data_IF_046126149839
#
_entry.id   IF_046126149839
#
_cell.length_a   1.000
_cell.length_b   1.000
_cell.length_c   1.000
_cell.angle_alpha   90.00
_cell.angle_beta   90.00
_cell.angle_gamma   90.00
#
_symmetry.space_group_name_H-M   'P 1'
#
loop_
_entity.id
_entity.type
_entity.pdbx_description
1 polymer ?
#
# COMPACT_ATOMS: atom_id res chain seq x y z
N UNK A 1 17.76 -16.32 -5.29
CA UNK A 1 18.07 -17.54 -5.49
C UNK A 1 17.06 -18.93 -4.36
N UNK A 2 17.96 -18.97 -3.42
CA UNK A 2 17.36 -19.77 -2.30
C UNK A 2 15.59 -19.48 -1.01
N UNK A 3 15.59 -17.83 -1.18
CA UNK A 3 14.19 -17.64 -0.72
C UNK A 3 13.24 -17.58 -1.52
N UNK A 4 13.86 -17.23 -2.88
CA UNK A 4 12.47 -17.22 -4.07
C UNK A 4 12.15 -18.86 -4.18
N UNK A 5 12.97 -19.95 -4.63
CA UNK A 5 13.05 -21.22 -4.44
C UNK A 5 11.60 -22.05 -3.37
N UNK A 6 11.67 -20.91 -2.19
CA UNK A 6 11.27 -21.57 -0.57
C UNK A 6 10.02 -21.02 -1.15
N UNK A 7 9.63 -19.78 -1.55
CA UNK A 7 8.26 -18.91 -1.69
C UNK A 7 7.66 -19.88 -2.63
N UNK A 8 8.33 -20.23 -3.81
CA UNK A 8 7.91 -21.11 -4.82
C UNK A 8 6.96 -22.45 -4.38
N UNK A 9 8.05 -23.22 -3.41
CA UNK A 9 7.80 -24.33 -3.09
C UNK A 9 6.33 -24.36 -1.61
N UNK A 10 6.17 -23.20 -1.18
CA UNK A 10 5.24 -22.58 -0.04
C UNK A 10 3.88 -22.60 -1.19
N UNK A 11 4.21 -21.66 -2.18
CA UNK A 11 2.77 -21.36 -3.14
C UNK A 11 2.49 -22.54 -3.69
N UNK A 12 3.16 -23.07 -4.23
CA UNK A 12 2.47 -25.04 -4.75
C UNK A 12 1.86 -25.93 -4.18
N UNK A 13 1.77 -25.66 -2.25
CA UNK A 13 1.05 -26.16 -1.49
C UNK A 13 -0.39 -24.90 -1.31
N UNK A 14 -0.02 -24.28 -1.04
CA UNK A 14 -1.13 -22.82 -0.46
C UNK A 14 -2.25 -22.89 -1.40
N UNK A 15 -2.08 -22.48 -2.82
CA UNK A 15 -3.07 -22.70 -4.00
C UNK A 15 -3.46 -23.47 -4.37
N UNK A 16 -3.22 -24.95 -4.59
CA UNK A 16 -4.35 -25.69 -4.80
C UNK A 16 -4.97 -25.70 -3.11
N UNK A 17 -4.50 -25.49 -2.17
CA UNK A 17 -5.15 -25.93 -1.27
C UNK A 17 -6.18 -24.92 -0.49
N UNK A 18 -6.32 -24.06 -0.84
CA UNK A 18 -7.53 -22.39 -1.01
C UNK A 18 -8.36 -22.81 -1.78
N UNK A 19 -8.28 -23.67 -3.08
CA UNK A 19 -8.85 -24.09 -4.01
C UNK A 19 -9.42 -24.99 -3.60
N UNK A 20 -8.57 -26.11 -3.01
CA UNK A 20 -9.50 -27.44 -2.66
C UNK A 20 -10.59 -26.79 -1.63
N UNK A 21 -10.21 -25.84 -0.24
CA UNK A 21 -11.46 -26.04 0.82
C UNK A 21 -11.67 -25.07 0.09
N UNK A 22 -12.18 -24.23 -0.56
CA UNK A 22 -13.43 -23.62 -1.38
C UNK A 22 -14.23 -24.46 -2.19
N UNK A 23 -13.98 -25.20 -3.13
CA UNK A 23 -14.56 -26.30 -4.11
C UNK A 23 -14.97 -27.79 -2.73
N UNK A 24 -14.14 -28.02 -1.95
CA UNK A 24 -15.05 -28.75 -0.72
C UNK A 24 -15.97 -28.17 0.15
N UNK A 25 -16.38 -26.97 0.24
CA UNK A 25 -17.11 -26.68 1.18
C UNK A 25 -17.01 -26.45 2.40
N UNK A 26 -15.35 -26.31 2.68
CA UNK A 26 -14.94 -26.31 4.04
C UNK A 26 -15.19 -24.66 4.66
N UNK A 27 -15.43 -24.57 6.10
CA UNK A 27 -15.66 -23.92 6.62
C UNK A 27 -15.20 -22.53 6.37
N UNK A 28 -15.85 -21.19 6.24
CA UNK A 28 -15.12 -20.12 5.85
C UNK A 28 -14.30 -19.75 6.82
N UNK A 29 -13.85 -19.96 7.75
CA UNK A 29 -12.07 -19.18 8.69
C UNK A 29 -11.20 -20.17 7.68
N UNK A 30 -11.41 -21.55 7.03
CA UNK A 30 -10.66 -22.03 7.12
C UNK A 30 -9.99 -21.10 4.89
N UNK A 31 -11.19 -20.79 4.82
CA UNK A 31 -10.90 -20.36 3.05
C UNK A 31 -9.95 -19.25 3.64
N UNK A 32 -10.46 -18.30 4.67
CA UNK A 32 -9.96 -16.86 4.92
C UNK A 32 -8.82 -17.15 5.15
N UNK A 33 -8.09 -18.02 6.40
CA UNK A 33 -6.89 -18.33 6.60
C UNK A 33 -5.95 -18.66 5.29
N UNK A 34 -6.29 -19.80 4.72
CA UNK A 34 -5.69 -20.35 3.40
C UNK A 34 -5.92 -19.25 2.22
N UNK A 35 -6.59 -18.45 1.84
CA UNK A 35 -6.37 -17.49 0.89
C UNK A 35 -5.54 -15.85 1.59
N UNK A 36 -5.50 -15.58 2.44
CA UNK A 36 -4.36 -14.83 3.71
C UNK A 36 -3.19 -15.80 3.53
N UNK A 37 -2.81 -16.82 3.57
CA UNK A 37 -1.70 -17.26 3.19
C UNK A 37 -0.89 -17.64 2.11
N UNK A 38 -2.07 -17.27 1.20
CA UNK A 38 -1.49 -17.29 -0.16
C UNK A 38 -1.18 -15.87 -0.59
N UNK A 39 -2.05 -14.56 -0.58
CA UNK A 39 -1.66 -13.79 -0.87
C UNK A 39 -0.36 -13.31 -0.55
N UNK A 40 -0.25 -13.54 0.87
CA UNK A 40 0.94 -13.02 1.10
C UNK A 40 2.41 -13.18 0.54
N UNK A 41 3.09 -14.72 0.59
CA UNK A 41 4.43 -15.08 -1.15
C UNK A 41 3.80 -14.77 -2.32
N UNK A 42 2.63 -14.34 -2.49
CA UNK A 42 2.24 -13.86 -4.26
C UNK A 42 2.30 -12.69 -4.15
N UNK A 43 2.16 -11.60 -2.94
CA UNK A 43 2.81 -10.16 -2.90
C UNK A 43 4.23 -10.07 -3.11
N UNK A 44 4.63 -10.82 -2.46
CA UNK A 44 6.74 -10.96 -2.07
C UNK A 44 6.64 -11.06 -4.06
N UNK A 45 6.32 -12.24 -4.44
CA UNK A 45 6.74 -12.86 -6.39
C UNK A 45 6.59 -11.51 -6.79
N UNK A 46 5.37 -11.00 -6.65
CA UNK A 46 5.30 -10.12 -7.20
C UNK A 46 5.59 -8.61 -7.98
N UNK A 47 6.07 -7.99 -6.57
CA UNK A 47 7.03 -7.06 -6.09
C UNK A 47 8.22 -7.92 -6.51
N UNK A 48 8.84 -8.61 -6.55
CA UNK A 48 10.29 -9.54 -7.09
C UNK A 48 10.10 -9.44 -8.41
N UNK A 49 9.14 -9.60 -9.35
CA UNK A 49 8.64 -9.66 -10.78
C UNK A 49 9.22 -8.45 -11.59
N UNK A 50 8.25 -7.46 -10.40
CA UNK A 50 8.40 -6.01 -10.80
C UNK A 50 9.56 -5.63 -10.85
N UNK A 51 10.53 -5.51 -9.76
CA UNK A 51 11.84 -5.57 -9.72
C UNK A 51 12.89 -6.10 -10.92
N UNK A 52 12.67 -7.28 -11.40
CA UNK A 52 13.49 -7.66 -12.31
C UNK A 52 13.22 -7.57 -13.57
N UNK A 53 11.87 -7.11 -14.38
CA UNK A 53 11.02 -6.33 -14.89
C UNK A 53 11.60 -4.70 -15.28
N UNK A 54 12.29 -4.35 -14.11
CA UNK A 54 12.71 -2.54 -13.87
C UNK A 54 13.86 -2.74 -14.28
N UNK A 55 14.68 -3.65 -13.87
CA UNK A 55 16.09 -3.90 -14.16
C UNK A 55 16.75 -4.18 -15.48
N UNK A 56 15.41 -4.71 -16.32
CA UNK A 56 15.70 -4.76 -17.80
C UNK A 56 15.05 -4.00 -18.46
N UNK A 57 13.98 -3.66 -18.60
CA UNK A 57 13.66 -2.03 -19.12
C UNK A 57 13.98 -1.34 -18.94
N UNK A 58 15.03 -0.81 -17.76
CA UNK A 58 15.63 0.31 -17.80
C UNK A 58 14.97 1.27 -16.89
N UNK A 59 15.64 2.72 -16.90
CA UNK A 59 15.26 3.73 -15.75
C UNK A 59 13.87 4.00 -15.88
N UNK A 60 13.26 4.65 -16.74
CA UNK A 60 12.03 5.37 -16.99
C UNK A 60 10.80 4.07 -17.35
N UNK A 61 11.30 2.97 -17.80
CA UNK A 61 10.03 1.66 -17.89
C UNK A 61 9.78 1.16 -16.58
N UNK A 62 10.76 0.93 -16.03
CA UNK A 62 11.14 0.18 -14.79
C UNK A 62 10.45 0.69 -13.85
N UNK A 63 10.59 2.27 -13.61
CA UNK A 63 10.29 2.86 -12.78
C UNK A 63 8.49 3.16 -12.92
N UNK A 64 8.32 3.13 -14.12
CA UNK A 64 6.89 3.06 -14.57
C UNK A 64 6.04 1.80 -13.78
N UNK A 65 6.84 1.04 -14.23
CA UNK A 65 6.31 -0.65 -14.06
C UNK A 65 6.39 -0.84 -12.46
N UNK A 66 7.29 -0.35 -11.57
CA UNK A 66 7.28 -0.59 -10.11
C UNK A 66 6.19 0.45 -10.17
N UNK A 67 5.66 1.44 -10.14
CA UNK A 67 4.66 2.24 -9.80
C UNK A 67 3.28 2.09 -10.42
N UNK A 68 3.25 1.01 -10.95
CA UNK A 68 1.70 0.28 -11.25
C UNK A 68 1.84 -1.18 -10.10
N UNK A 69 2.72 -2.21 -10.65
CA UNK A 69 2.64 -2.78 -10.29
C UNK A 69 3.58 -3.18 -8.55
N UNK A 70 4.27 -2.65 -7.93
CA UNK A 70 4.22 -2.59 -6.91
C UNK A 70 3.20 -2.33 -5.82
N UNK A 71 2.10 -2.16 -5.80
CA UNK A 71 1.31 -1.93 -5.47
C UNK A 71 0.19 -2.57 -5.77
N UNK A 72 0.17 -3.79 -6.82
CA UNK A 72 -1.19 -4.35 -7.10
C UNK A 72 -1.60 -4.75 -6.69
N UNK A 73 -1.12 -5.42 -5.97
CA UNK A 73 -1.88 -6.36 -4.70
C UNK A 73 -2.96 -5.64 -3.76
N UNK A 74 -2.58 -4.59 -3.22
CA UNK A 74 -3.90 -3.52 -2.80
C UNK A 74 -5.11 -2.67 -3.71
N UNK A 75 -4.71 -2.44 -4.91
CA UNK A 75 -4.97 -2.26 -5.79
C UNK A 75 -6.29 -3.53 -6.11
N UNK A 76 -5.90 -4.94 -6.61
CA UNK A 76 -6.46 -5.98 -7.04
C UNK A 76 -7.42 -5.86 -5.75
N UNK A 77 -7.02 -6.19 -4.31
CA UNK A 77 -7.94 -6.77 -3.31
C UNK A 77 -9.19 -5.95 -3.20
N UNK A 78 -8.44 -4.15 -3.65
CA UNK A 78 -9.55 -3.06 -2.95
C UNK A 78 -10.65 -3.04 -4.48
N UNK A 79 -10.31 -3.66 -5.59
CA UNK A 79 -11.06 -3.54 -6.60
C UNK A 79 -12.10 -4.61 -6.41
N UNK A 80 -11.37 -5.85 -6.08
CA UNK A 80 -12.29 -6.98 -6.01
C UNK A 80 -13.09 -7.05 -4.67
N UNK A 81 -13.25 -5.87 -3.76
CA UNK A 81 -13.98 -5.62 -2.89
C UNK A 81 -14.57 -4.72 -2.93
N UNK A 82 -14.34 -3.31 -3.63
CA UNK A 82 -15.34 -2.44 -4.08
C UNK A 82 -16.60 -3.29 -4.86
N UNK A 83 -16.10 -4.35 -6.13
CA UNK A 83 -17.28 -4.83 -6.66
C UNK A 83 -17.98 -5.90 -5.87
N UNK A 84 -17.33 -6.20 -4.63
CA UNK A 84 -18.35 -7.24 -3.66
C UNK A 84 -19.21 -6.36 -2.72
N UNK A 85 -19.19 -5.01 -3.14
CA UNK A 85 -19.95 -4.27 -2.35
C UNK A 85 -19.16 -3.42 -1.00
N UNK A 86 -18.38 -3.84 -0.48
CA UNK A 86 -17.68 -3.63 0.76
C UNK A 86 -16.70 -2.56 0.60
N UNK A 87 -18.01 -1.64 0.50
CA UNK A 87 -17.37 -0.02 0.05
C UNK A 87 -16.87 0.70 1.50
N UNK A 88 -16.99 0.46 2.98
CA UNK A 88 -16.51 0.70 3.96
C UNK A 88 -15.27 -0.07 4.48
N UNK A 89 -15.16 -1.32 4.15
CA UNK A 89 -14.01 -2.07 4.31
C UNK A 89 -12.22 -1.41 3.44
N UNK A 90 -12.98 -1.08 2.06
CA UNK A 90 -12.32 -0.44 1.24
C UNK A 90 -11.51 0.77 1.38
N UNK A 91 -12.56 2.19 1.91
CA UNK A 91 -12.49 3.30 2.48
C UNK A 91 -10.65 2.91 3.42
N UNK A 92 -11.48 2.23 4.76
CA UNK A 92 -10.47 1.89 5.86
C UNK A 92 -9.37 1.32 5.28
N UNK A 93 -9.66 0.18 4.44
CA UNK A 93 -7.87 0.27 3.80
C UNK A 93 -7.38 0.99 2.96
N UNK A 94 -7.51 1.88 2.64
CA UNK A 94 -6.87 3.51 1.69
C UNK A 94 -6.27 3.92 3.05
N UNK A 95 -7.03 3.78 4.42
CA UNK A 95 -6.74 4.75 5.26
C UNK A 95 -5.67 3.95 5.96
N UNK A 96 -5.73 2.51 6.22
CA UNK A 96 -5.26 1.92 7.03
C UNK A 96 -3.90 1.44 6.05
N UNK A 97 -3.52 1.11 5.00
CA UNK A 97 -2.12 1.53 3.89
C UNK A 97 -1.45 2.74 4.12
N UNK A 98 -2.40 3.36 4.21
CA UNK A 98 -1.35 5.41 4.08
C UNK A 98 -0.57 5.17 5.62
N UNK A 99 -1.41 4.82 6.60
CA UNK A 99 -1.04 4.43 8.14
C UNK A 99 -0.23 3.45 8.43
N UNK A 100 -0.50 2.52 8.18
CA UNK A 100 1.23 1.06 7.77
C UNK A 100 2.32 1.61 6.96
N UNK A 101 2.36 2.03 5.57
CA UNK A 101 2.93 2.72 5.61
C UNK A 101 3.97 3.59 6.15
N UNK A 102 3.52 4.63 6.47
CA UNK A 102 3.87 6.13 7.06
C UNK A 102 4.26 5.37 8.23
N UNK A 103 3.92 4.76 9.47
CA UNK A 103 3.77 4.37 10.90
C UNK A 103 4.77 3.18 10.81
N UNK A 104 3.92 2.12 10.76
CA UNK A 104 4.35 1.05 10.73
C UNK A 104 5.75 0.18 10.10
N UNK A 105 5.88 0.25 8.57
CA UNK A 105 6.48 0.33 7.79
C UNK A 105 7.99 1.01 8.11
N UNK A 106 8.09 2.60 8.22
CA UNK A 106 8.79 3.40 8.64
C UNK A 106 9.71 2.92 10.07
N UNK A 107 8.19 2.52 10.63
CA UNK A 107 8.60 2.87 12.15
C UNK A 107 9.62 1.29 12.21
N UNK A 108 9.51 0.09 11.75
CA UNK A 108 9.89 -0.81 11.53
C UNK A 108 10.96 -1.01 10.59
N UNK A 109 11.29 0.07 9.87
CA UNK A 109 12.48 0.19 9.15
C UNK A 109 13.84 0.84 9.54
N UNK A 110 13.25 2.02 10.60
CA UNK A 110 13.99 2.72 11.68
C UNK A 110 14.60 2.15 12.85
N UNK A 111 13.39 1.41 13.43
CA UNK A 111 13.68 0.58 14.73
C UNK A 111 14.93 -0.72 13.74
N UNK A 112 14.67 -1.61 13.06
CA UNK A 112 15.68 -2.53 12.80
C UNK A 112 16.67 -1.83 11.49
N UNK A 113 16.73 -1.46 10.92
CA UNK A 113 18.02 -0.65 10.86
C UNK A 113 18.69 0.30 11.96
N UNK A 114 18.40 1.05 12.83
CA UNK A 114 18.69 1.72 14.01
C UNK A 114 19.60 0.91 14.96
N UNK A 115 19.17 -0.56 14.93
CA UNK A 115 19.77 -1.37 16.24
C UNK A 115 21.13 -1.50 15.70
N UNK A 116 21.98 -1.42 16.69
CA UNK A 116 23.49 -1.37 16.46
C UNK A 116 24.48 -0.56 15.82
N UNK A 117 23.76 0.89 15.44
CA UNK A 117 24.00 2.14 14.92
C UNK A 117 22.93 3.15 16.02
N UNK A 118 24.44 4.20 16.05
CA UNK A 118 23.70 5.57 16.56
C UNK A 118 22.99 6.08 15.70
N UNK A 119 22.82 6.17 14.65
CA UNK A 119 21.76 7.03 13.51
C UNK A 119 22.31 6.69 12.20
N UNK A 120 20.95 6.49 11.25
CA UNK A 120 21.11 6.48 9.60
C UNK A 120 20.73 7.54 9.24
N UNK A 121 21.33 8.10 7.49
CA UNK A 121 21.27 9.40 7.25
C UNK A 121 20.74 8.43 6.04
N UNK A 122 19.78 10.05 5.64
CA UNK A 122 18.95 9.76 3.87
C UNK A 122 18.60 11.26 3.64
N UNK A 123 18.74 11.50 2.37
CA UNK A 123 18.27 12.55 1.91
C UNK A 123 16.74 13.23 2.14
N UNK A 124 16.94 14.22 2.89
CA UNK A 124 15.49 14.64 2.98
C UNK A 124 14.95 15.89 2.16
N UNK A 125 14.90 15.26 0.32
CA UNK A 125 14.74 16.02 -0.61
C UNK A 125 13.79 14.99 -1.10
N UNK A 126 13.83 13.66 -1.29
CA UNK A 126 12.38 12.51 -1.43
C UNK A 126 11.44 12.84 -0.45
N UNK A 127 11.70 12.69 0.91
CA UNK A 127 10.89 12.96 1.50
C UNK A 127 9.93 14.26 1.67
N UNK A 128 10.68 15.36 1.58
CA UNK A 128 10.05 16.60 1.71
C UNK A 128 8.95 17.00 0.07
N UNK A 129 9.64 16.46 -1.20
CA UNK A 129 8.69 16.50 -2.22
C UNK A 129 7.47 15.32 -2.23
N UNK A 130 7.57 14.30 -1.39
CA UNK A 130 6.55 13.85 -1.70
C UNK A 130 6.18 13.67 -0.36
N UNK A 131 6.00 14.45 0.67
CA UNK A 131 5.68 14.93 1.62
C UNK A 131 4.42 16.12 1.23
N UNK A 132 4.71 16.98 0.73
CA UNK A 132 4.07 17.88 -0.18
C UNK A 132 2.98 17.39 -0.61
N UNK A 133 3.11 16.54 -1.22
CA UNK A 133 1.98 16.04 -2.44
C UNK A 133 1.49 14.81 -1.51
N UNK A 134 1.61 14.11 -0.49
CA UNK A 134 0.95 13.72 0.41
C UNK A 134 0.10 14.50 1.59
N UNK A 135 0.58 16.29 1.62
CA UNK A 135 -0.27 16.81 2.43
C UNK A 135 -1.92 17.05 1.11
N UNK A 136 -1.45 17.65 -0.21
CA UNK A 136 -2.51 17.70 -1.03
C UNK A 136 -3.52 16.28 -0.86
N UNK A 137 -3.12 14.89 -0.92
CA UNK A 137 -3.50 13.97 -0.85
C UNK A 137 -4.73 13.86 0.51
N UNK A 138 -4.07 14.51 1.83
CA UNK A 138 -4.87 14.38 2.89
C UNK A 138 -6.28 15.85 2.05
N UNK A 139 -5.54 16.89 2.17
CA UNK A 139 -6.23 17.95 2.02
C UNK A 139 -7.72 17.03 0.73
N UNK A 140 -7.60 15.89 0.23
CA UNK A 140 -8.69 15.42 -1.10
C UNK A 140 -9.44 14.35 -0.28
N UNK A 141 -8.82 13.73 0.93
CA UNK A 141 -9.76 13.09 1.60
C UNK A 141 -10.93 14.10 2.75
N UNK A 142 -10.04 15.37 3.42
CA UNK A 142 -10.58 16.29 4.23
C UNK A 142 -11.54 16.71 3.98
N UNK A 143 -11.58 17.41 2.63
CA UNK A 143 -12.74 17.95 2.01
C UNK A 143 -13.96 17.51 1.86
N UNK A 144 -13.71 16.49 1.29
CA UNK A 144 -15.53 15.67 0.68
C UNK A 144 -16.12 15.25 2.05
N UNK A 145 -15.11 14.32 3.05
CA UNK A 145 -15.41 14.36 4.14
C UNK A 145 -15.88 15.49 5.19
N UNK A 146 -15.51 16.66 5.14
CA UNK A 146 -15.68 17.77 6.09
C UNK A 146 -17.41 18.01 5.54
N UNK A 147 -17.43 17.96 4.36
CA UNK A 147 -19.04 18.22 3.42
C UNK A 147 -20.17 17.55 3.47
N UNK A 148 -19.65 16.22 3.73
CA UNK A 148 -20.36 14.90 4.35
C UNK A 148 -20.95 15.14 5.67
N UNK A 149 -20.11 15.61 6.65
CA UNK A 149 -20.31 15.82 8.09
C UNK A 149 -21.59 16.97 8.47
N UNK A 150 -21.26 18.07 7.22
CA UNK A 150 -22.35 19.44 7.17
C UNK A 150 -23.52 18.96 6.74
N UNK A 151 -24.01 18.26 5.73
CA UNK A 151 -25.05 17.87 5.27
C UNK A 151 -26.16 16.62 5.30
N UNK A 152 -26.34 16.24 6.70
CA UNK A 152 -27.37 15.39 7.31
C UNK A 152 -28.67 15.86 7.02
N UNK A 153 -29.05 14.93 5.67
CA UNK A 153 -30.72 14.59 5.85
C UNK A 153 -31.38 14.69 4.23
N UNK A 154 -30.66 15.09 3.61
CA UNK A 154 -31.23 15.09 1.69
C UNK A 154 -30.60 13.96 0.91
N UNK A 155 -31.38 13.53 0.17
CA UNK A 155 -31.02 12.42 -1.24
C UNK A 155 -30.52 13.24 -2.51
N UNK A 156 -30.87 14.10 -2.70
CA UNK A 156 -30.03 15.33 -3.69
C UNK A 156 -28.24 16.08 -2.84
N UNK A 157 -28.45 14.95 -1.90
CA UNK A 157 -26.75 15.83 -1.16
C UNK A 157 -25.91 14.48 -1.53
N UNK A 158 -26.53 12.93 -1.98
CA UNK A 158 -25.37 11.84 -2.37
C UNK A 158 -24.92 11.89 -3.46
N UNK A 159 -25.62 12.87 -4.51
CA UNK A 159 -25.23 12.68 -6.01
C UNK A 159 -24.07 14.57 -6.01
N UNK A 160 -24.34 15.08 -5.03
CA UNK A 160 -23.17 15.95 -5.19
C UNK A 160 -21.67 15.77 -4.62
N UNK A 161 -21.78 14.63 -4.07
CA UNK A 161 -20.61 13.95 -3.15
C UNK A 161 -19.88 13.22 -3.62
N UNK A 162 -20.55 12.40 -4.58
CA UNK A 162 -20.14 11.04 -5.87
C UNK A 162 -19.33 12.50 -6.97
N UNK A 163 -19.79 13.42 -7.60
CA UNK A 163 -19.10 14.38 -8.64
C UNK A 163 -17.99 15.10 -7.92
N UNK A 164 -18.47 15.59 -6.32
CA UNK A 164 -17.18 16.45 -5.79
C UNK A 164 -15.58 14.78 -5.91
N UNK A 165 -16.39 14.00 -5.78
CA UNK A 165 -14.92 13.07 -5.46
C UNK A 165 -14.89 12.83 -6.61
N UNK A 166 -15.41 12.66 -7.79
CA UNK A 166 -14.58 12.66 -9.23
C UNK A 166 -13.79 13.35 -9.75
N UNK A 167 -14.69 14.85 -9.65
CA UNK A 167 -13.63 16.04 -9.58
C UNK A 167 -12.28 15.65 -9.16
N UNK A 168 -12.41 15.74 -7.49
CA UNK A 168 -11.22 15.30 -6.90
C UNK A 168 -10.47 14.29 -7.64
N UNK A 169 -10.72 13.21 -7.66
CA UNK A 169 -10.28 11.96 -8.31
C UNK A 169 -8.75 12.28 -9.56
N UNK A 170 -9.71 13.15 -10.81
CA UNK A 170 -9.07 13.62 -11.84
C UNK A 170 -7.59 14.71 -11.40
N UNK A 171 -8.44 15.40 -10.21
CA UNK A 171 -7.21 16.51 -10.20
C UNK A 171 -6.19 15.23 -9.42
N UNK A 172 -5.96 14.47 -8.76
CA UNK A 172 -4.84 13.64 -8.21
C UNK A 172 -4.63 12.81 -9.17
N UNK A 173 -4.83 12.27 -10.25
CA UNK A 173 -4.79 11.93 -11.40
C UNK A 173 -3.12 12.17 -12.22
N UNK A 174 -4.10 13.66 -12.53
CA UNK A 174 -3.24 15.06 -13.58
C UNK A 174 -1.82 15.23 -12.39
N UNK A 175 -2.44 15.23 -11.09
CA UNK A 175 -1.41 15.39 -10.30
C UNK A 175 0.22 14.59 -10.17
N UNK A 176 -0.55 12.90 -10.22
CA UNK A 176 0.36 12.00 -10.10
C UNK A 176 1.39 12.00 -11.62
N UNK A 177 0.12 12.09 -12.62
CA UNK A 177 1.06 12.29 -14.19
C UNK A 177 2.51 12.99 -14.31
N UNK A 178 1.79 14.19 -13.32
CA UNK A 178 2.98 15.34 -13.50
C UNK A 178 4.16 15.21 -12.20
N UNK A 179 3.91 14.60 -10.98
CA UNK A 179 4.73 13.48 -10.16
C UNK A 179 5.61 12.53 -11.18
N UNK A 180 4.98 11.36 -11.88
CA UNK A 180 5.86 10.82 -12.73
C UNK A 180 6.74 12.07 -14.07
N UNK A 181 6.24 12.27 -14.26
CA UNK A 181 7.14 13.59 -14.97
C UNK A 181 8.40 13.97 -14.55
N UNK A 182 7.95 14.70 -12.97
CA UNK A 182 8.51 15.06 -12.58
C UNK A 182 9.94 14.41 -12.40
N UNK A 183 9.49 13.18 -11.94
CA UNK A 183 11.10 12.02 -11.11
C UNK A 183 11.45 11.34 -12.72
N UNK A 184 10.63 10.98 -13.73
CA UNK A 184 11.38 10.46 -14.62
C UNK A 184 11.57 11.04 -15.09
N UNK A 185 11.66 12.46 -15.82
CA UNK A 185 12.25 13.30 -17.11
C UNK A 185 12.87 14.39 -16.06
N UNK A 186 12.39 15.42 -15.38
CA UNK A 186 12.98 16.57 -15.20
C UNK A 186 13.75 16.90 -14.18
N UNK A 187 13.75 16.31 -13.26
CA UNK A 187 14.24 15.99 -11.59
C UNK A 187 14.69 14.94 -11.00
N UNK A 188 15.20 14.09 -12.90
CA UNK A 188 15.21 12.55 -11.99
C UNK A 188 16.65 11.73 -11.19
N UNK A 189 17.56 13.09 -11.70
CA UNK A 189 18.77 13.69 -10.21
C UNK A 189 18.40 13.02 -9.02
N UNK A 190 17.32 14.06 -8.82
CA UNK A 190 16.80 14.06 -7.04
C UNK A 190 16.65 12.30 -6.75
N UNK A 191 15.61 11.49 -7.60
CA UNK A 191 15.07 10.58 -7.49
C UNK A 191 15.92 9.15 -7.69
N UNK A 192 17.18 9.48 -8.16
CA UNK A 192 18.03 8.30 -8.73
C UNK A 192 18.94 8.07 -6.74
N UNK A 193 18.93 6.92 -6.54
CA UNK A 193 19.56 6.55 -5.15
C UNK A 193 21.25 6.64 -5.06
N UNK A 194 21.70 7.68 -4.06
CA UNK A 194 23.21 8.07 -4.17
C UNK A 194 24.29 6.60 -4.15
N UNK A 195 23.94 5.34 -3.95
CA UNK A 195 24.22 4.17 -4.27
C UNK A 195 24.47 4.12 -5.46
N UNK A 196 23.49 3.98 -6.55
CA UNK A 196 23.75 4.50 -8.13
C UNK A 196 24.81 5.26 -8.42
N UNK A 197 24.97 6.44 -7.69
CA UNK A 197 25.75 7.61 -7.78
C UNK A 197 27.29 7.32 -7.84
N UNK A 198 26.99 6.62 -6.48
CA UNK A 198 28.66 6.53 -6.40
C UNK A 198 29.08 5.17 -6.52
N UNK A 199 28.59 4.06 -7.24
CA UNK A 199 28.87 3.39 -7.54
C UNK A 199 29.28 3.41 -8.86
N UNK A 200 30.26 4.27 -9.37
CA UNK A 200 30.87 4.72 -10.62
C UNK A 200 31.67 3.32 -11.07
N UNK A 201 30.87 2.55 -12.21
CA UNK A 201 32.12 1.45 -13.19
C UNK A 201 32.63 0.16 -12.17
N UNK A 202 31.10 -0.48 -11.45
CA UNK A 202 31.55 -1.77 -11.20
C UNK A 202 29.75 -2.43 -11.41
N UNK A 203 29.97 -2.71 -12.74
CA UNK A 203 28.98 -3.69 -13.28
C UNK A 203 29.69 -5.17 -13.19
N UNK A 204 29.68 -5.88 -11.96
CA UNK A 204 30.16 -6.78 -11.84
C UNK A 204 28.79 -7.65 -12.66
N UNK A 205 29.69 -8.43 -13.24
CA UNK A 205 28.94 -9.30 -14.48
C UNK A 205 27.54 -10.04 -14.05
N UNK A 206 26.41 -9.29 -13.73
CA UNK A 206 25.22 -9.73 -13.14
C UNK A 206 24.56 -9.95 -14.68
N UNK A 207 24.22 -11.39 -14.65
CA UNK A 207 23.37 -11.71 -15.66
C UNK A 207 22.24 -11.07 -15.91
N UNK A 208 22.30 -9.92 -17.16
CA UNK A 208 20.99 -9.32 -17.15
C UNK A 208 19.02 -10.50 -17.01
N UNK A 209 18.46 -10.01 -16.15
CA UNK A 209 17.65 -11.13 -16.03
C UNK A 209 16.65 -11.12 -17.02
N UNK A 210 15.78 -12.65 -17.64
CA UNK A 210 15.33 -12.61 -18.91
C UNK A 210 14.28 -12.12 -18.79
N UNK A 211 13.89 -11.34 -19.98
CA UNK A 211 12.41 -10.66 -19.38
C UNK A 211 11.14 -11.62 -20.08
N UNK A 212 10.99 -12.51 -20.79
CA UNK A 212 10.02 -13.89 -20.88
C UNK A 212 9.64 -14.39 -19.41
N UNK A 213 10.65 -15.31 -18.71
CA UNK A 213 9.98 -16.04 -17.54
C UNK A 213 9.45 -14.85 -16.79
N UNK A 214 10.05 -13.59 -16.23
CA UNK A 214 9.45 -12.78 -15.01
C UNK A 214 8.39 -12.07 -15.61
N UNK A 215 8.26 -11.69 -16.88
CA UNK A 215 6.85 -11.70 -17.51
C UNK A 215 5.92 -12.67 -17.04
N UNK A 216 5.79 -13.78 -17.72
CA UNK A 216 5.07 -14.50 -17.50
C UNK A 216 4.62 -14.69 -15.89
N UNK A 217 5.68 -14.78 -15.56
CA UNK A 217 5.88 -14.43 -13.64
C UNK A 217 4.58 -13.74 -13.03
N UNK A 218 4.94 -12.28 -13.63
CA UNK A 218 4.12 -11.16 -13.41
C UNK A 218 2.77 -11.63 -13.74
N UNK A 219 2.76 -11.92 -14.75
CA UNK A 219 1.02 -11.96 -15.56
C UNK A 219 0.28 -13.29 -14.33
N UNK A 220 0.94 -14.08 -14.27
CA UNK A 220 0.79 -15.78 -13.36
C UNK A 220 0.31 -15.23 -12.29
N UNK A 221 1.51 -14.48 -11.47
CA UNK A 221 0.79 -14.22 -10.17
C UNK A 221 0.09 -13.13 -9.93
N UNK A 222 0.01 -12.12 -10.82
CA UNK A 222 -1.25 -11.02 -11.05
C UNK A 222 -2.49 -11.98 -10.83
N UNK A 223 -2.75 -12.81 -11.91
CA UNK A 223 -3.73 -13.54 -11.57
C UNK A 223 -4.15 -14.29 -10.58
N UNK A 224 -3.31 -14.69 -10.14
CA UNK A 224 -3.36 -15.78 -9.02
C UNK A 224 -3.64 -15.35 -7.85
N UNK A 225 -3.45 -13.72 -7.84
CA UNK A 225 -3.57 -12.82 -6.44
C UNK A 225 -4.97 -12.34 -6.65
N UNK A 226 -5.61 -11.90 -8.05
CA UNK A 226 -7.18 -11.81 -8.12
C UNK A 226 -8.01 -12.88 -7.55
N UNK A 227 -7.62 -14.55 -8.01
CA UNK A 227 -8.08 -15.30 -7.82
C UNK A 227 -8.34 -15.44 -6.30
N UNK A 228 -7.31 -15.39 -5.75
CA UNK A 228 -7.09 -15.80 -4.14
C UNK A 228 -7.97 -14.45 -3.03
N UNK A 229 -7.97 -12.91 -4.03
CA UNK A 229 -8.65 -11.94 -3.22
C UNK A 229 -10.13 -12.46 -3.97
N UNK A 230 -10.54 -12.89 -4.57
CA UNK A 230 -12.27 -13.48 -4.61
C UNK A 230 -12.54 -14.46 -3.56
N UNK A 231 -11.77 -15.27 -3.39
CA UNK A 231 -12.03 -16.21 -2.37
C UNK A 231 -11.73 -15.67 -0.86
N UNK A 232 -10.79 -14.65 -0.48
CA UNK A 232 -10.59 -13.88 0.69
C UNK A 232 -11.92 -12.71 0.96
N UNK A 233 -12.03 -12.67 -0.43
CA UNK A 233 -13.15 -11.03 -0.16
C UNK A 233 -14.72 -11.74 -0.02
N UNK A 234 -14.49 -12.77 -0.22
CA UNK A 234 -15.97 -13.76 -0.27
C UNK A 234 -16.14 -14.24 1.13
N UNK A 235 -15.61 -14.46 1.80
CA UNK A 235 -15.32 -14.55 3.49
C UNK A 235 -15.13 -13.60 4.79
N UNK A 236 -14.49 -12.63 3.82
CA UNK A 236 -13.46 -11.64 4.79
C UNK A 236 -14.41 -11.54 5.92
N UNK A 237 -16.06 -10.62 5.57
CA UNK A 237 -17.01 -10.08 6.61
C UNK A 237 -17.22 -11.04 7.85
N UNK A 238 -17.71 -12.06 7.25
CA UNK A 238 -18.77 -13.35 7.83
C UNK A 238 -17.43 -13.39 8.49
N UNK A 239 -16.26 -13.97 8.59
CA UNK A 239 -15.01 -13.99 9.14
C UNK A 239 -14.94 -13.55 10.59
N UNK A 240 -14.58 -11.99 9.92
CA UNK A 240 -14.46 -11.00 11.30
C UNK A 240 -15.10 -10.53 12.14
N UNK A 241 -16.58 -10.64 11.26
CA UNK A 241 -17.98 -10.50 12.30
C UNK A 241 -18.01 -11.45 13.54
N UNK A 242 -17.51 -12.95 13.14
CA UNK A 242 -17.61 -13.83 13.73
C UNK A 242 -16.37 -13.51 15.14
N UNK A 243 -15.59 -12.79 15.09
CA UNK A 243 -14.72 -12.65 15.82
C UNK A 243 -14.27 -11.36 16.34
N UNK A 244 -15.74 -10.79 16.11
CA UNK A 244 -16.15 -9.25 16.67
C UNK A 244 -15.03 -8.28 16.27
N UNK A 245 -14.87 -8.22 15.04
CA UNK A 245 -14.47 -7.11 14.26
C UNK A 245 -14.79 -6.05 13.17
N UNK A 246 -14.89 -4.97 13.35
CA UNK A 246 -15.51 -4.19 12.92
C UNK A 246 -15.03 -4.35 11.36
N UNK A 247 -16.00 -3.73 10.33
CA UNK A 247 -15.36 -3.52 8.84
C UNK A 247 -15.04 -2.21 9.12
N UNK A 248 -14.64 -2.13 10.09
CA UNK A 248 -13.73 -0.57 9.71
C UNK A 248 -12.29 -0.89 10.09
N UNK A 249 -12.37 -1.86 11.51
CA UNK A 249 -11.05 -2.15 11.96
C UNK A 249 -10.47 -3.19 10.81
N UNK A 250 -10.94 -4.14 10.52
CA UNK A 250 -10.98 -5.25 9.36
C UNK A 250 -10.09 -4.40 7.53
N UNK A 251 -11.22 -3.53 7.76
CA UNK A 251 -9.68 -2.35 6.50
C UNK A 251 -9.05 -1.88 7.22
N UNK A 252 -9.11 -1.50 7.92
CA UNK A 252 -7.60 -0.24 8.37
C UNK A 252 -5.98 -1.19 9.06
N UNK A 253 -6.89 -2.29 9.47
CA UNK A 253 -5.68 -3.26 9.82
C UNK A 253 -5.17 -4.06 9.24
N UNK A 254 -6.44 -5.54 9.08
CA UNK A 254 -5.96 -6.72 8.39
C UNK A 254 -5.90 -6.51 6.70
N UNK A 255 -6.64 -5.53 5.80
CA UNK A 255 -6.06 -5.19 4.90
C UNK A 255 -4.47 -5.17 3.88
N UNK A 256 -4.23 -3.97 4.78
CA UNK A 256 -2.81 -3.01 4.81
C UNK A 256 -1.87 -3.98 5.03
N UNK A 257 -1.84 -5.02 5.90
CA UNK A 257 -1.10 -6.06 6.32
C UNK A 257 -0.92 -7.14 5.71
N UNK A 258 -1.99 -7.35 4.63
CA UNK A 258 -1.94 -8.48 3.05
C UNK A 258 -1.23 -7.42 2.12
N UNK A 259 -1.93 -7.10 1.50
CA UNK A 259 -1.53 -6.27 0.12
C UNK A 259 -0.28 -5.50 0.59
N UNK A 260 0.46 -4.42 1.67
CA UNK A 260 1.44 -4.35 1.62
C UNK A 260 3.20 -4.88 2.10
N UNK A 261 2.48 -6.47 2.59
CA UNK A 261 3.82 -7.00 3.16
C UNK A 261 4.92 -7.09 2.50
N UNK A 262 4.73 -7.36 1.01
CA UNK A 262 5.54 -7.07 0.39
C UNK A 262 6.88 -6.09 0.33
N UNK A 263 6.34 -4.64 0.31
CA UNK A 263 7.01 -3.24 0.45
C UNK A 263 7.56 -3.31 2.21
N UNK A 264 6.93 -3.85 3.20
CA UNK A 264 7.13 -3.57 4.50
C UNK A 264 8.61 -4.33 4.67
N UNK A 265 8.29 -5.78 4.31
CA UNK A 265 9.46 -6.20 4.41
C UNK A 265 10.92 -6.15 3.08
N UNK A 266 10.47 -5.49 2.24
CA UNK A 266 11.19 -4.79 1.22
C UNK A 266 12.45 -3.72 1.84
N UNK A 267 11.57 -2.41 2.41
CA UNK A 267 11.86 -1.49 3.20
C UNK A 267 13.29 -1.52 4.24
N UNK A 268 12.25 -2.78 5.18
CA UNK A 268 12.99 -3.45 6.59
C UNK A 268 14.23 -3.90 5.67
N UNK A 269 14.43 -4.58 4.89
CA UNK A 269 15.87 -5.63 4.29
C UNK A 269 16.65 -4.33 4.03
N UNK A 270 16.15 -3.18 3.67
CA UNK A 270 17.01 -2.41 2.80
C UNK A 270 17.60 -1.26 3.93
N UNK A 271 16.54 -0.85 5.23
CA UNK A 271 17.23 -0.40 6.56
C UNK A 271 18.03 -0.84 7.14
N UNK A 272 18.10 -2.02 7.22
CA UNK A 272 19.37 -3.32 8.01
C UNK A 272 20.64 -3.24 6.98
N UNK A 273 20.46 -3.02 5.44
CA UNK A 273 21.49 -2.70 4.74
C UNK A 273 22.21 -1.57 4.72
N UNK A 274 21.41 -0.61 5.36
CA UNK A 274 22.48 0.60 6.25
C UNK A 274 22.11 1.23 5.15
N UNK A 275 20.49 1.03 3.94
CA UNK A 275 20.11 1.65 2.65
C UNK A 275 18.92 2.30 3.51
N UNK A 276 18.89 3.73 4.22
CA UNK A 276 17.61 3.90 4.57
C UNK A 276 17.20 5.34 3.84
N UNK A 277 17.70 5.51 2.33
CA UNK A 277 17.09 6.36 1.76
C UNK A 277 16.13 5.45 0.90
N UNK A 278 16.44 4.25 0.12
CA UNK A 278 15.45 3.85 -0.19
C UNK A 278 14.41 2.62 0.52
N UNK A 279 14.88 2.84 1.77
CA UNK A 279 13.66 2.38 2.85
C UNK A 279 12.38 2.89 2.97
N UNK A 280 13.09 4.86 3.24
CA UNK A 280 12.11 5.94 3.20
C UNK A 280 11.34 5.90 2.16
N UNK A 281 12.53 5.69 1.10
CA UNK A 281 11.54 6.43 -0.45
C UNK A 281 10.62 5.13 -1.05
N UNK A 282 10.88 3.91 -0.36
CA UNK A 282 9.64 2.98 -0.40
C UNK A 282 8.11 2.94 -0.14
N UNK A 283 8.49 3.35 1.44
CA UNK A 283 7.27 3.83 2.27
C UNK A 283 6.57 5.02 1.64
N UNK A 284 7.46 6.11 1.50
CA UNK A 284 7.09 7.51 1.39
C UNK A 284 6.17 7.88 -0.55
N UNK A 285 6.27 6.79 -1.25
CA UNK A 285 6.10 6.31 -2.56
C UNK A 285 4.74 5.52 -3.24
N UNK A 286 4.63 4.36 -2.20
CA UNK A 286 3.77 3.80 -1.80
C UNK A 286 2.54 4.11 -0.86
N UNK A 287 2.77 4.63 -0.55
CA UNK A 287 1.55 6.24 0.49
C UNK A 287 1.22 7.22 -0.76
N UNK A 288 2.16 7.95 -1.83
CA UNK A 288 1.99 8.64 -2.38
C UNK A 288 1.00 8.03 -3.89
N UNK A 289 1.21 6.86 -4.11
CA UNK A 289 0.68 5.99 -5.00
C UNK A 289 -0.92 5.18 -4.39
N UNK A 290 -1.21 5.16 -3.39
CA UNK A 290 -2.24 5.11 -3.09
C UNK A 290 -3.08 6.08 -2.92
N UNK A 291 -2.96 7.00 -2.35
CA UNK A 291 -3.12 8.59 -2.23
C UNK A 291 -3.65 9.26 -4.10
N UNK A 292 -2.76 9.20 -4.76
CA UNK A 292 -2.80 9.71 -5.97
C UNK A 292 -2.92 8.86 -7.44
N UNK A 293 -3.14 7.81 -7.08
CA UNK A 293 -3.54 6.54 -8.23
C UNK A 293 -4.43 5.52 -7.96
N UNK A 294 -4.54 4.66 -6.52
CA UNK A 294 -5.60 3.99 -6.52
C UNK A 294 -7.02 4.73 -6.09
N UNK A 295 -6.84 5.34 -5.01
CA UNK A 295 -7.65 6.26 -4.92
C UNK A 295 -9.19 6.42 -5.51
N UNK A 296 -8.18 7.62 -6.71
CA UNK A 296 -8.56 8.04 -8.18
C UNK A 296 -9.43 6.63 -8.93
N UNK A 297 -8.37 5.59 -9.19
CA UNK A 297 -8.77 4.71 -9.45
C UNK A 297 -10.33 3.76 -9.30
N UNK A 298 -10.29 3.78 -8.10
CA UNK A 298 -11.40 3.54 -7.31
C UNK A 298 -12.85 4.16 -7.58
N UNK A 299 -12.93 5.50 -7.10
CA UNK A 299 -13.84 6.28 -7.55
C UNK A 299 -14.03 6.60 -9.20
N UNK A 300 -13.28 6.40 -9.74
CA UNK A 300 -13.42 6.05 -11.20
C UNK A 300 -14.43 4.86 -12.10
N UNK A 301 -13.56 4.00 -11.25
CA UNK A 301 -14.34 3.01 -11.65
C UNK A 301 -15.47 2.26 -10.61
N UNK A 302 -15.59 2.81 -9.37
CA UNK A 302 -17.01 2.48 -8.58
C UNK A 302 -18.30 2.22 -9.20
N UNK A 303 -18.44 3.07 -10.34
CA UNK A 303 -20.28 3.08 -11.10
C UNK A 303 -20.04 2.19 -11.98
N UNK A 304 -18.98 2.15 -12.35
CA UNK A 304 -19.23 0.93 -13.54
C UNK A 304 -19.24 -0.59 -12.77
N UNK A 305 -18.57 -0.49 -11.43
CA UNK A 305 -18.89 -1.97 -10.64
C UNK A 305 -20.14 -1.88 -9.93
N UNK A 306 -20.88 -1.36 -9.98
CA UNK A 306 -22.25 -0.95 -9.67
C UNK A 306 -22.11 -0.47 -7.93
N UNK A 307 -21.16 0.04 -7.44
CA UNK A 307 -20.74 0.34 -6.04
C UNK A 307 -20.62 1.63 -6.12
N UNK A 308 -20.98 2.74 -6.27
CA UNK A 308 -20.55 4.18 -6.14
C UNK A 308 -19.20 4.13 -5.01
N UNK A 309 -17.87 4.93 -5.19
CA UNK A 309 -17.10 5.11 -4.19
C UNK A 309 -16.92 6.69 -4.25
N UNK A 310 -17.01 7.24 -3.21
CA UNK A 310 -16.78 8.38 -2.85
C UNK A 310 -15.71 8.50 -2.19
N UNK A 311 -15.58 9.93 -1.64
CA UNK A 311 -14.49 10.27 -0.74
C UNK A 311 -14.86 10.61 0.69
N UNK A 312 -15.81 10.28 1.19
CA UNK A 312 -16.53 10.40 2.58
C UNK A 312 -15.92 9.68 3.49
N UNK A 313 -14.71 9.60 3.82
CA UNK A 313 -14.27 8.82 4.98
C UNK A 313 -14.57 9.07 6.43
N UNK A 314 -14.40 8.15 7.08
CA UNK A 314 -15.10 8.51 8.52
C UNK A 314 -14.14 9.42 9.77
N UNK A 315 -14.61 10.29 10.36
CA UNK A 315 -13.68 11.28 10.90
C UNK A 315 -12.46 10.91 11.73
N UNK A 316 -12.33 9.83 12.14
CA UNK A 316 -11.56 8.54 12.99
C UNK A 316 -10.65 8.63 11.58
N UNK A 317 -10.58 8.04 10.83
CA UNK A 317 -10.05 7.43 9.77
C UNK A 317 -9.09 9.02 8.75
N UNK A 318 -10.27 10.19 9.07
CA UNK A 318 -9.60 11.29 8.28
C UNK A 318 -8.13 12.26 9.25
N UNK A 319 -8.15 11.66 10.65
CA UNK A 319 -7.86 12.33 12.12
C UNK A 319 -6.20 10.99 12.06
N UNK A 320 -6.42 10.12 11.58
CA UNK A 320 -5.47 8.90 11.27
C UNK A 320 -4.46 9.47 10.58
N UNK A 321 -4.98 9.23 9.66
CA UNK A 321 -4.49 9.85 7.63
C UNK A 321 -3.40 11.29 8.33
N UNK A 322 -4.21 12.14 9.53
CA UNK A 322 -3.67 12.97 9.14
C UNK A 322 -2.44 13.11 9.71
N UNK A 323 -2.55 12.66 10.77
CA UNK A 323 -1.86 12.17 11.88
C UNK A 323 -0.54 11.57 11.49
N UNK A 324 -0.58 10.53 10.64
CA UNK A 324 0.69 9.67 9.83
C UNK A 324 1.07 10.39 9.03
N UNK A 325 0.75 11.26 8.02
CA UNK A 325 1.24 12.44 7.18
C UNK A 325 2.12 12.99 7.99
N UNK A 326 1.59 14.00 8.79
CA UNK A 326 2.06 15.04 10.08
C UNK A 326 3.64 14.78 10.62
N UNK A 327 2.99 13.37 11.53
CA UNK A 327 4.13 12.37 11.68
C UNK A 327 5.30 12.47 11.24
N UNK A 328 4.83 11.24 10.30
CA UNK A 328 6.04 10.66 9.48
C UNK A 328 6.81 11.62 8.56
N UNK A 329 6.17 13.30 8.06
CA UNK A 329 6.52 14.44 7.44
C UNK A 329 7.90 14.93 7.98
N UNK A 330 7.14 15.19 9.87
CA UNK A 330 8.29 15.62 10.76
C UNK A 330 9.40 14.88 11.05
N UNK A 331 9.35 13.09 11.33
CA UNK A 331 10.24 12.30 11.25
C UNK A 331 11.35 12.25 10.23
N UNK A 332 10.75 12.76 8.46
CA UNK A 332 11.65 12.57 7.77
C UNK A 332 12.19 14.22 7.35
N UNK A 333 12.05 15.56 8.17
CA UNK A 333 12.65 16.32 8.22
C UNK A 333 14.29 16.26 7.76
N UNK A 334 14.71 16.10 8.79
CA UNK A 334 15.89 16.33 9.40
C UNK A 334 16.81 15.15 8.77
N UNK A 335 16.37 14.03 7.52
CA UNK A 335 17.04 13.12 7.08
C UNK A 335 18.08 12.45 7.59
N UNK A 336 18.02 12.23 8.98
CA UNK A 336 18.35 11.23 9.81
C UNK A 336 17.08 10.30 10.45
N UNK A 337 17.53 9.05 11.33
CA UNK A 337 16.80 8.07 11.89
C UNK A 337 17.43 7.35 13.07
N UNK A 338 16.70 7.01 13.77
CA UNK A 338 17.38 6.14 14.95
C UNK A 338 16.30 5.28 15.23
N UNK A 339 16.76 4.38 16.41
CA UNK A 339 15.97 3.19 16.87
C UNK A 339 14.66 3.38 17.67
N UNK A 340 14.78 5.34 18.35
CA UNK A 340 13.44 5.24 19.53
C UNK A 340 12.59 6.37 18.07
N UNK A 341 13.03 6.76 17.35
CA UNK A 341 11.94 6.98 16.28
C UNK A 341 11.79 5.92 16.00
N UNK A 342 11.90 5.18 15.53
CA UNK A 342 11.43 3.85 15.02
C UNK A 342 10.17 3.11 15.49
N UNK A 343 10.48 3.33 17.37
CA UNK A 343 9.57 2.88 18.22
C UNK A 343 8.77 3.88 19.09
N UNK A 344 8.98 4.86 18.60
CA UNK A 344 7.96 5.85 18.25
C UNK A 344 6.88 6.39 17.14
N UNK A 345 7.12 6.02 16.24
CA UNK A 345 6.47 5.84 14.93
C UNK A 345 5.17 4.48 15.01
N UNK A 346 5.79 2.77 15.86
CA UNK A 346 5.46 1.89 16.46
C UNK A 346 4.17 2.11 17.28
N UNK A 347 5.01 2.82 18.28
CA UNK A 347 4.09 3.14 19.22
C UNK A 347 2.14 4.36 18.57
N UNK A 348 2.83 4.74 18.32
CA UNK A 348 1.46 5.50 17.12
C UNK A 348 0.73 4.67 16.60
N UNK A 349 1.17 3.84 15.81
CA UNK A 349 0.91 2.96 15.29
C UNK A 349 -0.64 1.93 16.03
N UNK A 350 0.26 1.63 16.70
CA UNK A 350 -0.44 0.83 18.05
C UNK A 350 -1.79 1.13 18.80
N UNK A 351 -1.31 2.76 18.59
CA UNK A 351 -2.42 3.71 19.44
C UNK A 351 -3.60 3.76 18.45
N UNK A 352 -3.21 4.04 17.78
CA UNK A 352 -3.96 4.41 16.41
C UNK A 352 -4.90 3.09 15.98
N UNK A 353 -4.14 2.15 15.69
CA UNK A 353 -4.66 0.41 15.46
C UNK A 353 -5.75 -0.05 17.07
N UNK A 354 -5.17 0.37 18.39
CA UNK A 354 -5.90 0.33 18.82
C UNK A 354 -7.16 0.89 19.25
N UNK A 355 -7.20 2.13 19.06
CA UNK A 355 -8.07 3.27 18.75
C UNK A 355 -9.59 2.77 17.69
N UNK A 356 -9.05 2.53 16.99
CA UNK A 356 -10.00 1.90 15.68
C UNK A 356 -10.41 0.28 16.09
N UNK A 357 -9.93 -0.46 16.95
CA UNK A 357 -10.15 -1.95 17.52
C UNK A 357 -11.50 -1.27 18.87
N UNK A 358 -11.51 -0.13 19.38
CA UNK A 358 -12.11 0.28 20.70
C UNK A 358 -13.09 1.12 19.75
N UNK A 359 -12.94 1.64 18.84
CA UNK A 359 -13.86 2.05 18.43
C UNK A 359 -14.92 1.37 17.47
N UNK A 360 -15.96 0.76 18.59
CA UNK A 360 -17.06 -0.20 18.31
C UNK A 360 -18.52 0.50 18.38
N UNK A 361 -18.93 1.01 17.17
CA UNK A 361 -20.16 1.74 17.05
C UNK A 361 -21.44 0.99 17.83
N UNK A 362 -22.09 1.48 19.23
CA UNK A 362 -22.95 1.07 19.98
C UNK A 362 -23.59 0.28 19.67
N UNK A 363 -24.21 -0.61 20.43
CA UNK A 363 -24.97 -2.20 20.44
C UNK A 363 -26.59 -1.53 19.74
#
# INVERSE_FOLDING_TARGET
MASQSRILIVLTVLLPLSVLLHRFGASEEWIFISSIASIIPLAILLGTATERLAERLGPSIGALLTALFGNATELIIALIALRAGLTDIVKASITGSVMANLLLALGLSMLIGGLGRQEQGFSSVIPRVNGTAMTLAVLSILIPSLSGLSRVGTAVVREDSIHFSEFVAWILLIVYALTLLFSLKTHRSLYQPVAELNSGSNHQNQSTPPLIPWLCTLLVVTIAIAYESELFVGVVEVVTDRIGLSDVFTGVILLPLLGGTAEYFTAVSMARKNKMDLSVSVALSSTLLIALLVVPVLVLTGPMMGHPFDLNFGIYEVVAVIFAVVVSNLVSLDGRSDWLEGILLLAAYAILAAGFFFQITPV
#
